data_IF_309401186520
#
_entry.id   IF_309401186520
#
_cell.length_a   1.000
_cell.length_b   1.000
_cell.length_c   1.000
_cell.angle_alpha   90.00
_cell.angle_beta   90.00
_cell.angle_gamma   90.00
#
_symmetry.space_group_name_H-M   'P 1'
#
loop_
_entity.id
_entity.type
_entity.pdbx_description
1 polymer ?
#
# COMPACT_ATOMS: atom_id res chain seq x y z
N UNK A 1 18.83 56.79 11.07
CA UNK A 1 19.40 56.98 12.54
C UNK A 1 18.73 55.68 13.38
N UNK A 2 19.76 55.14 14.05
CA UNK A 2 19.32 54.02 14.91
C UNK A 2 18.70 54.17 15.67
N UNK A 3 17.63 53.15 16.71
CA UNK A 3 18.33 52.34 17.62
C UNK A 3 17.21 51.04 17.94
N UNK A 4 17.34 50.08 17.99
CA UNK A 4 16.98 48.92 18.23
C UNK A 4 16.24 48.85 19.67
N UNK A 5 15.55 47.76 19.86
CA UNK A 5 15.22 47.43 20.86
C UNK A 5 14.41 46.10 21.21
N UNK A 6 15.40 45.36 21.21
CA UNK A 6 14.49 43.70 21.20
C UNK A 6 14.96 43.53 23.18
N UNK A 7 13.67 43.53 22.99
CA UNK A 7 13.57 42.55 24.60
C UNK A 7 13.38 41.21 24.46
N UNK A 8 14.77 40.43 25.08
CA UNK A 8 14.81 39.10 25.01
C UNK A 8 14.63 38.45 26.41
N UNK A 9 13.62 37.78 26.51
CA UNK A 9 13.20 37.11 27.74
C UNK A 9 13.78 35.95 28.06
N UNK A 10 15.02 35.17 28.69
CA UNK A 10 15.36 34.47 28.86
C UNK A 10 14.43 33.66 29.49
N UNK A 11 13.83 32.33 29.98
CA UNK A 11 13.66 31.34 30.47
C UNK A 11 14.40 30.28 30.84
N UNK A 12 15.13 30.59 32.04
CA UNK A 12 15.89 29.32 32.15
C UNK A 12 15.13 28.02 33.04
N UNK A 13 15.01 26.88 32.65
CA UNK A 13 14.28 25.69 33.07
C UNK A 13 15.61 25.12 33.48
N UNK A 14 16.33 24.85 34.09
CA UNK A 14 17.02 23.69 35.46
C UNK A 14 16.09 22.43 35.22
N UNK A 15 16.37 21.85 34.51
CA UNK A 15 16.16 20.34 34.84
C UNK A 15 16.96 19.55 35.43
N UNK A 16 17.43 19.07 36.97
CA UNK A 16 17.94 18.16 37.77
C UNK A 16 17.65 16.97 37.20
N UNK A 17 17.99 16.08 36.45
CA UNK A 17 17.88 14.37 36.21
C UNK A 17 18.88 13.96 37.28
N UNK A 18 18.29 13.66 38.12
CA UNK A 18 18.97 12.24 39.00
C UNK A 18 19.14 11.16 38.50
N UNK A 19 20.54 10.94 37.90
CA UNK A 19 21.38 9.34 37.71
C UNK A 19 21.42 8.32 38.60
N UNK A 20 20.18 7.66 39.15
CA UNK A 20 20.15 6.48 40.00
C UNK A 20 20.68 5.36 38.97
N UNK A 21 22.35 4.85 38.87
CA UNK A 21 22.50 3.55 38.74
C UNK A 21 22.19 2.68 39.70
N UNK A 22 20.97 1.61 39.71
CA UNK A 22 21.31 0.28 40.45
C UNK A 22 21.62 -0.74 39.56
N UNK A 23 22.48 -2.02 40.65
CA UNK A 23 22.86 -2.60 39.52
C UNK A 23 22.14 -3.95 39.31
N UNK A 24 22.01 -4.20 38.59
CA UNK A 24 21.63 -5.36 37.97
C UNK A 24 21.85 -6.87 38.16
N UNK A 25 21.56 -7.42 39.14
CA UNK A 25 22.37 -8.89 39.44
C UNK A 25 22.13 -9.76 38.61
N UNK A 26 23.32 -10.34 38.47
CA UNK A 26 22.92 -11.33 37.48
C UNK A 26 21.79 -12.84 37.71
N UNK A 27 21.46 -13.47 35.98
CA UNK A 27 21.22 -14.77 36.16
C UNK A 27 22.42 -15.69 35.24
N UNK A 28 22.31 -16.86 35.94
CA UNK A 28 23.50 -17.96 34.91
C UNK A 28 23.03 -18.08 34.25
N UNK A 29 23.49 -18.63 33.20
CA UNK A 29 23.23 -19.39 31.78
C UNK A 29 23.91 -20.89 32.02
N UNK A 30 23.40 -21.65 32.60
CA UNK A 30 23.95 -22.89 32.48
C UNK A 30 23.94 -23.88 30.89
N UNK A 31 24.49 -24.70 30.66
CA UNK A 31 25.48 -24.60 29.31
C UNK A 31 24.33 -25.57 29.10
N UNK A 32 24.08 -25.86 27.51
CA UNK A 32 23.44 -26.63 26.29
C UNK A 32 23.80 -28.10 26.31
N UNK A 33 22.56 -28.95 26.51
CA UNK A 33 22.97 -30.05 26.51
C UNK A 33 23.14 -30.70 24.93
N UNK A 34 24.24 -31.27 24.73
CA UNK A 34 24.33 -32.10 23.60
C UNK A 34 23.34 -32.78 23.16
N UNK A 35 22.12 -32.84 21.75
CA UNK A 35 21.37 -33.45 21.55
C UNK A 35 21.98 -33.94 19.96
N UNK A 36 22.09 -35.37 20.36
CA UNK A 36 22.40 -35.75 18.87
C UNK A 36 21.83 -35.82 17.24
N UNK A 37 22.59 -35.53 16.67
CA UNK A 37 22.53 -36.25 15.23
C UNK A 37 22.21 -37.33 14.87
N UNK A 38 20.82 -37.66 14.03
CA UNK A 38 20.52 -38.50 13.60
C UNK A 38 20.99 -38.18 12.22
N UNK A 39 22.00 -39.78 11.91
CA UNK A 39 22.40 -40.00 10.49
C UNK A 39 22.06 -40.00 9.28
N UNK A 40 22.66 -39.54 8.07
CA UNK A 40 21.51 -39.49 6.77
C UNK A 40 21.17 -40.62 6.49
N UNK A 41 19.96 -40.84 5.69
CA UNK A 41 19.32 -42.04 5.56
C UNK A 41 19.87 -41.85 3.88
N UNK A 42 19.58 -42.95 3.09
CA UNK A 42 20.53 -44.01 2.23
C UNK A 42 19.97 -42.95 0.93
N UNK A 43 20.36 -43.09 -0.21
CA UNK A 43 20.58 -42.96 -1.51
C UNK A 43 19.50 -44.20 -1.97
N UNK A 44 18.45 -43.40 -3.04
CA UNK A 44 18.03 -44.32 -4.02
C UNK A 44 18.45 -43.73 -5.25
N UNK A 45 19.22 -44.90 -5.94
CA UNK A 45 19.49 -44.72 -7.88
C UNK A 45 18.23 -44.94 -8.10
N UNK A 46 18.01 -44.55 -9.29
CA UNK A 46 16.53 -45.23 -9.99
C UNK A 46 17.26 -44.85 -11.78
N UNK A 47 17.74 -45.70 -12.35
CA UNK A 47 18.61 -45.43 -13.64
C UNK A 47 17.72 -45.71 -14.87
N UNK A 48 17.51 -45.16 -16.21
CA UNK A 48 16.98 -45.53 -17.37
C UNK A 48 15.98 -46.01 -17.50
N UNK A 49 15.11 -45.62 -18.41
CA UNK A 49 14.96 -46.12 -19.68
C UNK A 49 14.74 -44.77 -20.67
N UNK A 50 16.07 -45.04 -21.93
CA UNK A 50 16.32 -43.97 -22.89
C UNK A 50 15.12 -44.98 -23.90
N UNK A 51 14.26 -43.74 -24.17
CA UNK A 51 13.57 -44.18 -26.19
C UNK A 51 13.92 -43.25 -27.07
N UNK A 52 14.41 -43.33 -28.02
CA UNK A 52 15.42 -42.77 -29.52
C UNK A 52 14.06 -43.23 -30.39
N UNK A 53 13.74 -41.93 -31.10
CA UNK A 53 13.25 -41.81 -32.32
C UNK A 53 12.97 -40.52 -32.80
N UNK A 54 13.90 -40.03 -33.04
CA UNK A 54 13.89 -39.92 -34.68
C UNK A 54 13.58 -38.41 -34.97
N UNK A 55 14.48 -37.55 -35.39
CA UNK A 55 14.57 -36.30 -36.06
C UNK A 55 13.20 -36.19 -37.36
N UNK A 56 12.74 -35.09 -37.27
CA UNK A 56 11.95 -34.74 -38.79
C UNK A 56 12.33 -33.33 -38.54
N UNK A 57 12.65 -33.01 -39.89
CA UNK A 57 13.14 -31.90 -40.13
C UNK A 57 12.55 -30.60 -40.62
N UNK A 58 12.06 -29.22 -39.62
CA UNK A 58 11.10 -28.17 -40.24
C UNK A 58 12.15 -26.95 -40.05
N UNK A 59 12.90 -26.77 -41.03
CA UNK A 59 13.04 -25.22 -41.42
C UNK A 59 12.61 -24.09 -40.27
N UNK A 60 13.45 -23.33 -40.22
CA UNK A 60 13.94 -22.09 -39.67
C UNK A 60 13.13 -20.87 -40.56
N UNK A 61 11.71 -20.46 -40.56
CA UNK A 61 11.34 -19.13 -41.17
C UNK A 61 12.23 -18.27 -40.26
N UNK A 62 12.95 -17.33 -40.85
CA UNK A 62 13.44 -16.33 -39.89
C UNK A 62 12.01 -15.20 -40.11
N UNK A 63 11.41 -14.70 -39.02
CA UNK A 63 10.57 -13.83 -39.13
C UNK A 63 11.30 -13.21 -37.97
N UNK A 64 12.42 -11.87 -38.48
CA UNK A 64 12.73 -11.05 -37.05
C UNK A 64 11.11 -10.04 -37.36
N UNK A 65 10.99 -10.05 -36.31
CA UNK A 65 9.44 -9.13 -35.68
C UNK A 65 10.68 -7.89 -34.55
N UNK A 66 11.31 -7.40 -35.32
CA UNK A 66 11.55 -5.96 -34.44
C UNK A 66 10.73 -5.72 -33.82
N UNK A 67 10.37 -6.39 -32.20
CA UNK A 67 10.32 -5.33 -31.17
C UNK A 67 10.72 -3.78 -31.31
N UNK A 68 10.09 -2.88 -32.27
CA UNK A 68 10.55 -1.76 -31.80
C UNK A 68 9.90 -0.84 -30.71
N UNK A 69 11.08 -0.51 -30.29
CA UNK A 69 11.06 0.46 -28.64
C UNK A 69 10.34 1.42 -29.39
N UNK A 70 9.26 2.32 -28.60
CA UNK A 70 8.19 3.01 -29.07
C UNK A 70 9.26 4.71 -29.17
N UNK A 71 9.11 4.69 -29.99
CA UNK A 71 10.24 6.08 -30.10
C UNK A 71 9.17 7.22 -30.21
N UNK A 72 8.87 8.13 -29.15
CA UNK A 72 7.98 9.22 -28.43
C UNK A 72 8.10 9.81 -29.87
N UNK A 73 7.04 10.38 -30.57
CA UNK A 73 6.79 11.47 -31.76
C UNK A 73 7.22 12.84 -31.15
N UNK A 74 7.60 12.83 -31.76
CA UNK A 74 8.43 14.58 -31.45
C UNK A 74 8.02 15.59 -32.10
N UNK A 75 6.26 15.82 -32.45
CA UNK A 75 5.69 16.33 -33.52
C UNK A 75 4.61 17.53 -32.64
N UNK A 76 4.66 18.26 -32.13
CA UNK A 76 3.76 18.84 -31.60
C UNK A 76 2.59 19.63 -31.99
N UNK A 77 1.51 18.39 -32.55
CA UNK A 77 0.38 19.01 -33.40
C UNK A 77 -0.77 18.09 -33.26
N UNK A 78 -0.36 16.77 -31.98
CA UNK A 78 -2.14 15.75 -31.79
C UNK A 78 -2.32 16.83 -31.16
N UNK A 79 -3.91 17.17 -31.56
CA UNK A 79 -4.74 17.15 -31.11
C UNK A 79 -5.26 16.40 -29.88
N UNK A 80 -5.23 16.68 -28.62
CA UNK A 80 -5.77 15.60 -27.67
C UNK A 80 -6.78 15.00 -27.81
N UNK A 81 -7.25 13.90 -28.57
CA UNK A 81 -8.26 12.79 -28.90
C UNK A 81 -8.69 11.82 -28.34
N UNK A 82 -9.75 11.38 -28.61
CA UNK A 82 -10.29 10.10 -27.44
C UNK A 82 -9.32 8.95 -28.25
N UNK A 83 -9.00 8.14 -26.59
CA UNK A 83 -8.48 6.94 -27.59
C UNK A 83 -8.98 5.82 -27.63
N UNK A 84 -8.47 4.58 -28.43
CA UNK A 84 -9.56 3.54 -28.48
C UNK A 84 -9.04 2.75 -26.80
N UNK A 85 -10.07 1.99 -26.96
CA UNK A 85 -9.94 0.81 -25.62
C UNK A 85 -9.27 -0.39 -26.84
N UNK A 86 -8.33 -0.82 -25.30
CA UNK A 86 -7.90 -2.38 -25.96
C UNK A 86 -9.06 -2.94 -26.84
N UNK A 87 -8.36 -4.08 -27.63
CA UNK A 87 -9.21 -4.98 -27.73
C UNK A 87 -8.73 -6.16 -26.65
N UNK A 88 -9.77 -7.17 -25.99
CA UNK A 88 -9.84 -8.15 -25.26
C UNK A 88 -8.88 -9.66 -25.81
N UNK A 89 -7.88 -9.46 -24.79
CA UNK A 89 -7.11 -10.91 -25.82
C UNK A 89 -7.58 -12.60 -25.69
N UNK A 90 -7.55 -13.36 -26.34
CA UNK A 90 -8.25 -14.34 -26.82
C UNK A 90 -7.26 -15.84 -27.18
N UNK A 91 -6.79 -16.43 -26.52
CA UNK A 91 -7.33 -16.64 -25.09
C UNK A 91 -7.36 -16.20 -23.74
N UNK A 92 -8.25 -15.68 -23.09
CA UNK A 92 -7.53 -14.98 -21.64
C UNK A 92 -6.66 -16.28 -20.45
N UNK A 93 -5.61 -15.38 -19.65
CA UNK A 93 -4.87 -16.06 -19.18
C UNK A 93 -4.39 -14.79 -17.93
N UNK A 94 -3.68 -15.23 -16.80
CA UNK A 94 -3.72 -14.41 -15.80
C UNK A 94 -2.41 -13.15 -16.88
N UNK A 95 -1.74 -13.82 -17.56
CA UNK A 95 -0.71 -12.32 -17.89
C UNK A 95 -0.87 -12.17 -19.01
N UNK A 96 -1.92 -11.92 -19.51
CA UNK A 96 -2.75 -11.18 -20.45
C UNK A 96 -3.76 -10.60 -20.37
N UNK A 97 -4.79 -10.94 -18.87
CA UNK A 97 -5.48 -10.31 -18.37
C UNK A 97 -5.25 -8.90 -17.12
N UNK A 98 -3.85 -9.16 -16.91
CA UNK A 98 -2.62 -8.28 -16.43
C UNK A 98 -3.01 -6.89 -16.95
N UNK A 99 -1.98 -7.40 -18.73
CA UNK A 99 -1.58 -6.33 -19.74
C UNK A 99 -3.20 -5.50 -20.30
N UNK A 100 -3.85 -6.06 -20.51
CA UNK A 100 -5.35 -5.88 -20.63
C UNK A 100 -5.80 -4.90 -19.94
N UNK A 101 -6.14 -5.55 -18.61
CA UNK A 101 -6.60 -4.43 -17.63
C UNK A 101 -6.08 -3.20 -17.21
N UNK A 102 -4.26 -3.14 -17.21
CA UNK A 102 -3.54 -2.08 -17.20
C UNK A 102 -3.62 -1.09 -18.12
N UNK A 103 -3.88 -1.43 -19.12
CA UNK A 103 -3.81 -0.76 -20.84
C UNK A 103 -5.49 -0.54 -21.07
N UNK A 104 -6.48 -1.22 -20.54
CA UNK A 104 -7.97 -0.63 -20.52
C UNK A 104 -8.51 0.60 -19.65
N UNK A 105 -8.08 0.60 -18.69
CA UNK A 105 -7.28 1.64 -17.65
C UNK A 105 -6.82 2.85 -17.91
N UNK A 106 -5.66 2.73 -18.67
CA UNK A 106 -4.73 3.95 -19.08
C UNK A 106 -6.00 4.58 -20.12
N UNK A 107 -6.31 3.57 -21.01
CA UNK A 107 -7.38 4.62 -21.87
C UNK A 107 -9.15 5.23 -21.61
N UNK A 108 -9.69 4.04 -20.42
CA UNK A 108 -10.43 4.88 -19.76
C UNK A 108 -10.20 6.89 -18.83
N UNK A 109 -9.23 5.80 -18.41
CA UNK A 109 -8.89 7.20 -17.42
C UNK A 109 -8.40 8.65 -18.08
N UNK A 110 -7.81 8.29 -19.55
CA UNK A 110 -7.59 9.19 -20.58
C UNK A 110 -8.45 10.10 -20.98
N UNK A 111 -9.82 9.03 -21.33
CA UNK A 111 -10.76 9.78 -21.95
C UNK A 111 -11.48 10.07 -20.96
N UNK A 112 -11.69 9.19 -20.01
CA UNK A 112 -12.24 10.24 -18.93
C UNK A 112 -12.04 11.81 -18.14
N UNK A 113 -10.82 11.76 -17.99
CA UNK A 113 -9.97 13.46 -18.06
C UNK A 113 -10.05 14.11 -19.83
N UNK A 114 -10.15 13.63 -20.79
CA UNK A 114 -10.68 14.36 -21.73
C UNK A 114 -11.81 14.77 -21.95
N UNK A 115 -13.04 13.96 -21.37
CA UNK A 115 -14.30 14.06 -21.33
C UNK A 115 -14.44 15.47 -20.28
N UNK A 116 -14.13 15.66 -19.03
CA UNK A 116 -14.70 16.32 -18.15
C UNK A 116 -13.74 17.52 -17.87
N UNK A 117 -12.80 17.77 -18.12
CA UNK A 117 -11.61 18.76 -18.50
C UNK A 117 -12.11 19.95 -19.57
N UNK A 118 -13.24 20.11 -20.03
CA UNK A 118 -13.78 20.83 -20.91
C UNK A 118 -13.34 22.13 -21.04
N UNK A 119 -13.11 22.79 -20.08
CA UNK A 119 -12.93 24.23 -19.93
C UNK A 119 -11.47 24.50 -19.99
N UNK A 120 -10.46 23.70 -20.10
CA UNK A 120 -9.20 24.15 -20.33
C UNK A 120 -8.78 23.55 -21.38
N UNK A 121 -7.91 24.01 -22.53
CA UNK A 121 -7.14 23.47 -23.40
C UNK A 121 -5.75 22.05 -22.97
N UNK A 122 -6.44 21.59 -22.99
CA UNK A 122 -5.64 20.34 -22.37
C UNK A 122 -4.57 20.20 -23.76
N UNK A 123 -3.31 20.40 -23.53
CA UNK A 123 -2.14 19.57 -24.41
C UNK A 123 -1.40 18.80 -24.19
N UNK A 124 -1.31 18.04 -23.69
CA UNK A 124 -0.91 17.21 -23.04
C UNK A 124 -2.03 15.85 -21.64
N UNK A 125 -1.80 14.70 -22.15
CA UNK A 125 -2.34 13.63 -21.27
C UNK A 125 -1.46 12.40 -20.75
N UNK A 126 -0.80 12.38 -19.75
CA UNK A 126 0.40 11.39 -19.44
C UNK A 126 -0.65 10.37 -18.50
N UNK A 127 -1.12 8.79 -19.09
CA UNK A 127 -1.74 8.53 -17.94
C UNK A 127 -1.36 7.25 -17.71
N UNK A 128 -1.12 6.73 -16.40
CA UNK A 128 0.38 5.00 -16.98
C UNK A 128 -0.57 4.35 -15.43
N UNK A 129 -0.85 2.88 -15.74
CA UNK A 129 -1.37 1.50 -14.94
C UNK A 129 -0.47 1.18 -15.48
N UNK A 130 -0.26 -0.07 -14.23
CA UNK A 130 0.17 -1.24 -13.94
C UNK A 130 -0.52 -2.04 -12.76
N UNK A 131 -0.83 -3.31 -13.14
CA UNK A 131 -1.11 -4.71 -12.73
C UNK A 131 0.10 -4.98 -11.22
N UNK A 132 -1.24 -4.69 -10.01
CA UNK A 132 -0.53 -4.96 -8.82
C UNK A 132 -0.86 -6.26 -8.48
N UNK A 133 -2.51 -6.77 -8.73
CA UNK A 133 -2.39 -8.17 -8.39
C UNK A 133 -3.59 -8.97 -9.45
N UNK A 134 -3.13 -10.32 -9.75
CA UNK A 134 -3.97 -10.88 -10.11
C UNK A 134 -3.88 -11.80 -9.68
N UNK A 135 -5.49 -11.99 -9.91
CA UNK A 135 -6.23 -13.85 -9.18
C UNK A 135 -7.33 -14.11 -10.29
N UNK A 136 -7.06 -15.70 -10.23
CA UNK A 136 -7.95 -16.34 -10.78
C UNK A 136 -9.20 -17.07 -9.88
N UNK A 137 -10.46 -16.87 -9.95
CA UNK A 137 -11.30 -17.14 -9.74
C UNK A 137 -12.59 -17.93 -10.05
N UNK A 138 -12.78 -18.97 -10.46
CA UNK A 138 -14.02 -19.80 -11.07
C UNK A 138 -14.10 -19.65 -12.76
N UNK A 139 -12.71 -19.17 -13.13
CA UNK A 139 -12.84 -18.95 -14.70
C UNK A 139 -12.88 -17.36 -15.04
N UNK A 140 -12.70 -16.44 -13.85
CA UNK A 140 -13.12 -15.08 -14.15
C UNK A 140 -11.30 -14.98 -13.71
N UNK A 141 -10.71 -13.65 -13.91
CA UNK A 141 -9.53 -12.47 -13.70
C UNK A 141 -9.91 -11.35 -12.79
N UNK A 142 -9.49 -11.49 -11.62
CA UNK A 142 -9.96 -10.19 -10.67
C UNK A 142 -8.20 -9.84 -11.03
N UNK A 143 -8.46 -8.86 -11.23
CA UNK A 143 -7.57 -7.64 -11.41
C UNK A 143 -7.67 -6.46 -10.90
N UNK A 144 -6.30 -5.77 -10.40
CA UNK A 144 -6.12 -4.65 -9.67
C UNK A 144 -4.83 -3.97 -10.10
N UNK A 145 -5.05 -2.61 -10.83
CA UNK A 145 -3.85 -1.68 -11.22
C UNK A 145 -3.97 -0.86 -10.73
N UNK A 146 -2.63 -0.19 -10.36
CA UNK A 146 -2.37 0.92 -9.77
C UNK A 146 -2.13 1.75 -10.76
N UNK A 147 -2.57 3.30 -10.94
CA UNK A 147 -2.26 4.71 -12.14
C UNK A 147 -2.45 5.25 -11.38
N UNK A 148 -1.62 6.24 -11.92
CA UNK A 148 -0.95 7.54 -11.98
C UNK A 148 -1.29 8.38 -13.16
N UNK A 149 -1.89 9.89 -13.08
CA UNK A 149 -1.97 10.90 -14.18
C UNK A 149 -1.69 12.38 -14.49
N UNK A 150 -1.18 12.73 -14.87
CA UNK A 150 -0.97 14.54 -15.34
C UNK A 150 -1.69 14.85 -16.36
N UNK A 151 -1.83 16.02 -16.43
CA UNK A 151 -2.06 16.61 -17.83
C UNK A 151 -1.40 18.11 -17.78
N UNK A 152 -1.23 18.71 -18.95
CA UNK A 152 -0.92 20.05 -19.46
C UNK A 152 -1.91 20.72 -19.96
N UNK A 153 -2.70 22.05 -19.26
CA UNK A 153 -3.35 22.81 -19.80
C UNK A 153 -2.59 24.28 -20.02
N UNK A 154 -2.89 24.55 -21.38
CA UNK A 154 -2.68 25.77 -22.21
C UNK A 154 -3.17 26.74 -22.79
N UNK A 155 -2.57 28.13 -23.09
CA UNK A 155 -3.22 28.76 -24.28
C UNK A 155 -2.68 28.50 -25.83
N UNK A 156 -3.30 28.72 -26.98
CA UNK A 156 -2.73 28.10 -28.26
C UNK A 156 -2.07 27.71 -28.23
N UNK A 157 -1.96 26.00 -27.83
CA UNK A 157 -0.70 24.91 -27.96
C UNK A 157 0.69 25.56 -26.96
N UNK A 158 0.74 26.29 -26.27
CA UNK A 158 1.71 26.50 -25.36
C UNK A 158 1.06 26.12 -23.91
N UNK A 159 1.51 25.48 -23.43
CA UNK A 159 1.16 24.71 -22.19
C UNK A 159 1.43 25.80 -20.89
N UNK A 160 0.68 26.18 -20.29
CA UNK A 160 0.87 27.12 -19.11
C UNK A 160 1.06 26.85 -17.61
N UNK A 161 0.56 25.33 -17.31
CA UNK A 161 0.04 24.82 -16.08
C UNK A 161 0.59 23.07 -16.15
N UNK A 162 0.22 22.25 -15.31
CA UNK A 162 0.21 20.89 -15.23
C UNK A 162 -0.56 20.94 -13.93
N UNK A 163 -1.30 19.34 -14.04
CA UNK A 163 -2.56 19.21 -13.17
C UNK A 163 -2.12 17.72 -13.26
N UNK A 164 -1.63 17.10 -11.68
CA UNK A 164 -1.10 15.82 -11.13
C UNK A 164 -2.08 15.41 -10.50
N UNK A 165 -2.87 14.65 -11.31
CA UNK A 165 -3.81 13.53 -10.34
C UNK A 165 -3.11 12.66 -9.35
N UNK A 166 -4.12 12.56 -8.16
CA UNK A 166 -3.82 11.69 -7.60
C UNK A 166 -3.52 10.37 -7.79
N UNK A 167 -2.29 9.35 -7.42
CA UNK A 167 -2.41 7.95 -7.67
C UNK A 167 -3.96 7.16 -7.34
N UNK A 168 -4.63 6.11 -7.97
CA UNK A 168 -5.62 5.74 -7.50
C UNK A 168 -5.36 3.82 -8.06
N UNK A 169 -6.10 3.34 -7.57
CA UNK A 169 -6.39 1.77 -7.46
C UNK A 169 -7.35 1.62 -8.26
N UNK A 170 -7.30 0.79 -9.26
CA UNK A 170 -8.88 0.44 -10.11
C UNK A 170 -8.77 -1.51 -10.00
N UNK A 171 -9.83 -2.21 -9.44
CA UNK A 171 -10.27 -3.39 -9.57
C UNK A 171 -11.22 -3.87 -10.25
N UNK A 172 -10.61 -4.98 -11.04
CA UNK A 172 -11.97 -5.31 -12.19
C UNK A 172 -11.73 -6.59 -12.34
N UNK A 173 -13.39 -7.43 -12.90
CA UNK A 173 -13.16 -8.25 -13.40
C UNK A 173 -13.22 -8.05 -14.40
N UNK A 174 -12.42 -9.71 -14.95
CA UNK A 174 -12.40 -9.85 -16.41
C UNK A 174 -12.51 -11.18 -17.27
N UNK A 175 -13.48 -11.37 -17.48
CA UNK A 175 -14.03 -12.81 -18.77
C UNK A 175 -13.71 -13.06 -20.40
N UNK A 176 -14.11 -13.96 -20.14
CA UNK A 176 -14.29 -14.31 -21.95
C UNK A 176 -15.52 -13.15 -22.60
N UNK A 177 -16.42 -12.94 -21.48
CA UNK A 177 -17.69 -12.12 -21.90
C UNK A 177 -17.42 -10.51 -21.68
N UNK A 178 -16.80 -10.17 -20.61
CA UNK A 178 -16.74 -8.94 -20.23
C UNK A 178 -15.63 -8.34 -19.25
N UNK A 179 -15.52 -6.89 -18.84
CA UNK A 179 -14.30 -6.18 -18.62
C UNK A 179 -15.42 -5.02 -17.73
N UNK A 180 -15.50 -5.48 -15.90
CA UNK A 180 -16.51 -5.24 -15.40
C UNK A 180 -15.47 -4.21 -14.02
N UNK A 181 -15.11 -2.98 -14.15
CA UNK A 181 -14.89 -1.97 -13.00
C UNK A 181 -15.52 -2.50 -11.39
N UNK A 182 -14.76 -3.48 -10.29
CA UNK A 182 -15.80 -3.85 -9.44
C UNK A 182 -15.48 -2.46 -8.30
N UNK A 183 -14.24 -1.57 -8.50
CA UNK A 183 -14.01 0.03 -7.83
C UNK A 183 -13.12 0.26 -8.16
N UNK A 184 -13.28 2.04 -8.23
CA UNK A 184 -12.20 2.82 -7.81
C UNK A 184 -11.67 3.53 -6.17
N UNK A 185 -10.60 2.77 -5.93
CA UNK A 185 -9.90 3.30 -4.33
C UNK A 185 -8.84 4.13 -5.01
N UNK A 186 -9.27 5.70 -4.65
CA UNK A 186 -8.20 6.78 -4.92
C UNK A 186 -7.02 6.38 -3.78
N UNK A 187 -5.26 6.17 -4.01
CA UNK A 187 -4.69 6.29 -3.22
C UNK A 187 -5.00 7.87 -2.71
N UNK A 188 -5.31 7.43 -1.03
CA UNK A 188 -6.02 9.00 0.01
C UNK A 188 -4.96 9.67 -0.31
N UNK A 189 -5.46 11.08 -1.01
CA UNK A 189 -4.62 12.10 -1.27
C UNK A 189 -5.18 12.68 0.30
N UNK A 190 -3.70 12.14 0.80
CA UNK A 190 -4.27 12.76 2.63
C UNK A 190 -3.35 14.42 2.64
N UNK A 191 -4.15 15.21 1.63
CA UNK A 191 -3.93 16.51 2.57
C UNK A 191 -4.21 16.99 3.60
N UNK A 192 -3.10 16.79 4.32
CA UNK A 192 -3.12 17.73 5.59
C UNK A 192 -2.00 16.98 6.88
N UNK A 193 -1.01 18.11 7.52
CA UNK A 193 -0.17 17.92 8.58
C UNK A 193 -0.77 17.05 9.74
N UNK A 194 -1.90 17.27 9.80
CA UNK A 194 -2.69 16.86 10.77
C UNK A 194 -3.05 14.83 10.68
N UNK A 195 -2.65 14.49 12.17
CA UNK A 195 -3.12 13.43 12.85
C UNK A 195 -4.85 13.51 12.07
N UNK A 196 -5.08 11.64 11.58
CA UNK A 196 -6.57 11.88 11.39
C UNK A 196 -7.18 10.38 12.27
N UNK A 197 -8.48 11.15 13.26
CA UNK A 197 -9.08 9.92 13.59
C UNK A 197 -8.91 8.50 12.77
N UNK A 198 -8.79 7.32 14.12
CA UNK A 198 -8.95 5.55 13.40
C UNK A 198 -10.30 5.87 13.05
N UNK A 199 -10.47 4.81 11.83
CA UNK A 199 -12.16 4.82 11.52
C UNK A 199 -12.69 3.97 12.35
N UNK A 200 -13.74 3.93 13.05
CA UNK A 200 -14.57 3.16 13.43
C UNK A 200 -14.80 1.80 13.13
N UNK A 201 -15.08 0.70 14.26
CA UNK A 201 -14.90 -0.74 13.97
C UNK A 201 -16.36 -0.86 13.25
N UNK A 202 -17.01 -1.62 12.10
CA UNK A 202 -17.77 -1.98 11.19
C UNK A 202 -19.04 -2.78 12.49
N UNK A 203 -19.68 -2.60 12.43
CA UNK A 203 -21.49 -3.54 13.08
C UNK A 203 -22.27 -3.74 12.26
N UNK A 204 -22.78 -4.82 11.54
CA UNK A 204 -22.06 -6.12 12.20
C UNK A 204 -20.32 -6.57 11.20
N UNK A 205 -19.72 -7.06 11.97
CA UNK A 205 -18.78 -7.82 11.70
C UNK A 205 -18.64 -9.35 10.39
N UNK A 206 -18.42 -8.82 9.57
CA UNK A 206 -18.44 -9.79 8.33
C UNK A 206 -17.23 -9.22 7.03
N UNK A 207 -16.76 -10.58 6.50
CA UNK A 207 -15.56 -10.29 5.46
C UNK A 207 -15.22 -8.99 4.65
N UNK A 208 -16.49 -8.56 4.24
CA UNK A 208 -16.96 -7.59 3.56
C UNK A 208 -16.27 -6.13 4.31
N UNK A 209 -17.00 -5.97 5.21
CA UNK A 209 -16.92 -4.97 6.08
C UNK A 209 -15.74 -4.79 6.76
N UNK A 210 -15.02 -6.30 7.14
CA UNK A 210 -13.54 -6.43 7.68
C UNK A 210 -12.67 -5.67 6.90
N UNK A 211 -12.78 -6.36 5.75
CA UNK A 211 -11.63 -6.20 4.42
C UNK A 211 -11.58 -4.32 4.24
N UNK A 212 -12.96 -3.67 3.93
CA UNK A 212 -12.91 -2.17 3.96
C UNK A 212 -12.30 -1.42 5.57
N UNK A 213 -12.46 -1.79 6.30
CA UNK A 213 -12.07 -1.02 7.85
C UNK A 213 -10.52 -1.68 8.23
N UNK A 214 -10.05 -2.89 7.59
CA UNK A 214 -8.30 -3.08 7.84
C UNK A 214 -8.10 -2.32 7.11
N UNK A 215 -8.11 -1.96 5.67
CA UNK A 215 -7.38 -1.12 4.94
C UNK A 215 -7.00 0.66 5.62
N UNK A 216 -8.31 0.83 5.61
CA UNK A 216 -8.93 2.22 6.40
C UNK A 216 -7.98 2.52 7.67
N UNK A 217 -8.02 1.45 8.23
CA UNK A 217 -7.35 1.87 9.67
C UNK A 217 -6.12 1.93 9.52
N UNK A 218 -5.50 0.95 8.93
CA UNK A 218 -3.87 0.85 8.09
C UNK A 218 -3.50 2.29 7.58
N UNK A 219 -4.45 2.77 6.75
CA UNK A 219 -3.94 3.88 6.04
C UNK A 219 -4.10 5.00 7.37
N UNK A 220 -5.20 5.24 7.87
CA UNK A 220 -4.93 5.97 9.12
C UNK A 220 -3.72 5.90 9.97
N UNK A 221 -3.65 4.69 10.16
CA UNK A 221 -2.10 4.60 11.11
C UNK A 221 -0.93 5.16 11.04
N UNK A 222 -0.63 4.38 9.34
CA UNK A 222 0.68 4.95 9.16
C UNK A 222 0.44 6.21 8.71
N UNK A 223 -0.41 6.85 7.83
CA UNK A 223 -0.52 7.90 8.01
C UNK A 223 -0.05 8.57 9.08
N UNK A 224 -0.82 8.78 10.16
CA UNK A 224 -0.13 9.37 11.53
C UNK A 224 1.14 8.41 12.10
N UNK A 225 1.39 7.95 11.61
CA UNK A 225 2.96 7.10 11.74
C UNK A 225 3.83 8.11 11.44
N UNK A 226 3.74 8.32 9.98
CA UNK A 226 4.98 9.00 9.15
C UNK A 226 4.38 11.00 9.22
N UNK A 227 3.39 11.20 10.22
CA UNK A 227 3.66 12.30 10.47
C UNK A 227 4.41 13.00 11.69
N UNK A 228 4.54 11.97 12.66
CA UNK A 228 4.76 11.31 13.85
C UNK A 228 6.53 11.09 13.83
N UNK A 229 6.64 10.41 12.82
CA UNK A 229 7.93 10.58 12.41
C UNK A 229 8.56 11.57 11.97
N UNK A 230 8.45 12.30 10.78
CA UNK A 230 9.04 13.13 10.33
C UNK A 230 8.39 14.90 10.56
N UNK A 231 7.52 15.29 11.58
CA UNK A 231 7.44 16.21 12.11
C UNK A 231 8.45 16.93 12.88
N UNK A 232 9.69 17.28 12.54
CA UNK A 232 10.79 18.04 13.32
C UNK A 232 10.77 19.32 12.74
N UNK A 233 11.40 19.97 13.65
CA UNK A 233 11.44 21.79 13.93
C UNK A 233 11.32 22.32 12.26
N UNK A 234 12.24 21.52 11.24
CA UNK A 234 12.26 21.91 10.39
C UNK A 234 12.42 21.49 9.03
N UNK A 235 10.94 20.42 8.95
CA UNK A 235 10.44 19.63 7.95
C UNK A 235 8.88 19.43 8.43
N UNK A 236 8.25 19.42 7.27
CA UNK A 236 6.16 19.57 7.32
C UNK A 236 6.36 18.70 6.33
N UNK A 237 5.24 17.29 6.56
CA UNK A 237 4.71 16.89 5.83
C UNK A 237 3.78 17.86 4.71
N UNK A 238 3.85 17.44 3.50
CA UNK A 238 3.08 18.49 2.35
C UNK A 238 1.90 17.76 2.35
N UNK A 239 2.50 15.99 1.95
CA UNK A 239 1.24 15.14 1.16
C UNK A 239 2.32 13.62 1.51
N UNK A 240 0.63 12.79 1.85
CA UNK A 240 1.02 11.49 2.25
C UNK A 240 0.01 10.75 1.46
N UNK A 241 0.55 9.77 0.79
CA UNK A 241 -0.07 8.64 0.13
C UNK A 241 -0.03 7.24 1.09
N UNK A 242 -0.96 6.66 0.84
CA UNK A 242 -1.13 5.39 1.85
C UNK A 242 -2.26 4.56 1.02
N UNK A 243 -1.83 3.42 0.53
CA UNK A 243 -2.80 2.62 0.26
C UNK A 243 -2.27 1.29 0.15
N UNK A 244 -3.67 0.93 0.96
CA UNK A 244 -3.63 -0.68 1.40
C UNK A 244 -4.56 -1.83 0.63
N UNK A 245 -4.21 -3.15 0.21
CA UNK A 245 -4.98 -4.11 -0.23
C UNK A 245 -5.18 -4.87 0.78
N UNK A 246 -6.07 -4.87 1.51
CA UNK A 246 -6.28 -5.93 2.20
C UNK A 246 -6.84 -7.15 1.71
N UNK A 247 -6.65 -8.40 2.57
CA UNK A 247 -7.18 -9.75 2.47
C UNK A 247 -7.18 -10.98 3.55
N UNK A 248 -8.40 -11.39 3.62
CA UNK A 248 -8.43 -12.43 4.84
C UNK A 248 -7.99 -13.61 4.59
N UNK A 249 -6.72 -14.02 5.55
CA UNK A 249 -6.08 -14.97 5.53
C UNK A 249 -6.93 -15.95 6.16
N UNK A 250 -7.79 -15.99 7.65
CA UNK A 250 -8.43 -16.52 7.85
C UNK A 250 -9.61 -15.83 8.79
N UNK A 251 -10.65 -16.71 9.00
CA UNK A 251 -11.93 -16.34 9.71
C UNK A 251 -11.78 -17.45 10.67
N UNK A 252 -12.11 -16.73 11.80
CA UNK A 252 -11.95 -18.09 12.95
C UNK A 252 -13.55 -17.59 13.43
N UNK A 253 -13.76 -17.99 14.79
CA UNK A 253 -15.02 -17.85 15.88
C UNK A 253 -15.04 -16.87 16.82
N UNK A 254 -13.58 -16.03 17.01
CA UNK A 254 -13.40 -15.05 17.21
C UNK A 254 -13.14 -13.64 16.38
N UNK A 255 -13.39 -13.72 15.27
CA UNK A 255 -13.41 -12.91 14.26
C UNK A 255 -12.61 -13.15 13.25
N UNK A 256 -11.57 -12.18 12.89
CA UNK A 256 -10.94 -12.11 11.13
C UNK A 256 -9.25 -11.97 11.56
N UNK A 257 -8.26 -13.16 10.93
CA UNK A 257 -7.07 -12.70 10.77
C UNK A 257 -7.10 -12.35 9.39
N UNK A 258 -6.28 -10.45 9.02
CA UNK A 258 -6.08 -10.04 7.75
C UNK A 258 -4.79 -9.38 7.42
N UNK A 259 -4.61 -10.07 6.61
CA UNK A 259 -2.98 -9.47 5.82
C UNK A 259 -3.68 -8.20 5.07
N UNK A 260 -2.64 -6.82 5.36
CA UNK A 260 -2.82 -5.53 4.98
C UNK A 260 -1.41 -5.42 4.51
N UNK A 261 -1.21 -6.02 2.56
CA UNK A 261 0.20 -5.36 1.87
C UNK A 261 -0.10 -3.55 1.73
N UNK A 262 0.53 -3.28 1.93
CA UNK A 262 0.72 -1.26 1.80
C UNK A 262 2.00 -0.63 1.23
N UNK A 263 1.28 -0.18 0.47
CA UNK A 263 2.60 1.45 -0.48
C UNK A 263 2.32 2.16 0.31
N UNK A 264 3.16 3.09 0.74
CA UNK A 264 2.91 4.78 1.03
C UNK A 264 4.21 5.64 0.11
N UNK A 265 3.64 6.23 -0.26
CA UNK A 265 4.89 7.43 -0.17
C UNK A 265 4.63 9.17 0.56
N UNK A 266 5.26 10.10 0.82
CA UNK A 266 5.19 11.12 0.69
C UNK A 266 6.13 12.08 0.62
N UNK A 267 5.79 13.20 0.48
CA UNK A 267 6.18 14.56 0.56
C UNK A 267 6.57 15.57 2.13
N UNK A 268 7.81 15.93 1.67
CA UNK A 268 8.17 16.62 2.98
C UNK A 268 8.61 17.83 2.52
N UNK A 269 8.51 18.99 2.62
CA UNK A 269 9.33 20.47 2.76
C UNK A 269 10.02 20.96 3.76
N UNK A 270 11.06 21.07 3.42
CA UNK A 270 12.34 21.23 4.01
C UNK A 270 13.08 22.56 3.44
N UNK A 271 12.62 23.66 4.21
CA UNK A 271 13.03 25.24 4.09
C UNK A 271 12.41 25.82 2.74
N UNK A 272 11.16 25.11 1.92
CA UNK A 272 10.94 25.19 1.04
C UNK A 272 10.95 24.20 -0.47
N UNK A 273 11.90 23.05 0.08
CA UNK A 273 12.49 22.46 -0.79
C UNK A 273 11.33 20.99 -0.47
N UNK A 274 10.56 20.78 -1.42
CA UNK A 274 9.59 19.42 -1.67
C UNK A 274 10.48 18.62 -2.19
N UNK A 275 10.45 17.29 -1.36
CA UNK A 275 11.23 15.87 -1.70
C UNK A 275 10.13 15.05 -1.38
N UNK A 276 10.17 13.81 -2.63
CA UNK A 276 9.43 12.98 -2.28
C UNK A 276 10.33 12.03 -1.54
N UNK A 277 9.83 11.04 -0.72
CA UNK A 277 10.70 10.40 0.40
C UNK A 277 9.53 8.61 -0.14
N UNK A 278 9.70 7.73 -0.45
CA UNK A 278 9.56 6.06 -0.62
C UNK A 278 8.67 5.85 -2.10
N UNK A 279 8.88 5.06 -2.79
CA UNK A 279 8.40 4.77 -3.64
C UNK A 279 6.74 3.74 -3.91
N UNK A 280 6.02 3.60 -4.82
CA UNK A 280 4.57 3.50 -4.94
C UNK A 280 4.88 2.26 -5.52
N UNK A 281 5.92 1.64 -6.28
CA UNK A 281 5.66 0.44 -6.86
C UNK A 281 5.97 -0.81 -6.32
N UNK A 282 6.16 -1.05 -5.06
CA UNK A 282 6.39 -2.53 -4.55
C UNK A 282 6.09 -2.45 -3.35
N UNK A 283 4.64 -3.27 -2.59
CA UNK A 283 4.28 -3.13 -1.51
C UNK A 283 5.47 -3.17 -0.08
N UNK A 284 5.67 -2.23 0.78
CA UNK A 284 6.92 -1.54 1.11
C UNK A 284 6.67 -2.63 2.47
N UNK A 285 5.19 -2.82 2.99
CA UNK A 285 5.12 -3.93 4.05
C UNK A 285 3.22 -4.41 3.85
N UNK A 286 3.68 -5.72 4.73
CA UNK A 286 2.68 -5.87 5.61
C UNK A 286 2.19 -5.71 6.45
N UNK A 287 1.34 -5.24 7.16
CA UNK A 287 0.74 -5.51 8.49
C UNK A 287 -0.43 -6.67 8.80
N UNK A 288 -0.35 -7.49 9.59
CA UNK A 288 -1.50 -8.54 10.26
C UNK A 288 -1.83 -8.17 10.91
N UNK A 289 -3.04 -7.80 10.98
CA UNK A 289 -4.42 -8.32 12.10
C UNK A 289 -5.03 -8.69 12.88
N UNK A 290 -5.43 -8.87 13.84
CA UNK A 290 -6.75 -9.70 14.31
C UNK A 290 -7.82 -8.58 14.67
N UNK A 291 -8.64 -8.83 13.76
CA UNK A 291 -10.16 -7.95 14.07
C UNK A 291 -11.03 -8.88 14.69
N UNK A 292 -11.96 -8.32 15.74
CA UNK A 292 -12.95 -8.93 16.44
C UNK A 292 -14.03 -8.05 17.14
N UNK A 293 -15.22 -8.15 17.40
CA UNK A 293 -15.86 -7.58 17.92
C UNK A 293 -15.78 -6.72 18.92
N UNK A 294 -14.46 -6.78 19.69
CA UNK A 294 -13.91 -5.91 20.91
C UNK A 294 -12.77 -5.56 20.42
N UNK A 295 -11.52 -5.80 19.58
CA UNK A 295 -10.31 -4.84 19.26
C UNK A 295 -10.38 -5.67 18.23
N UNK A 296 -9.21 -4.17 17.22
CA UNK A 296 -8.23 -4.31 16.12
C UNK A 296 -7.01 -4.33 16.62
N UNK A 297 -6.16 -5.69 16.51
CA UNK A 297 -4.73 -5.97 17.22
C UNK A 297 -4.05 -6.17 16.09
N UNK A 298 -2.77 -4.87 16.09
CA UNK A 298 -1.80 -5.55 15.05
C UNK A 298 -0.81 -6.60 15.63
N UNK A 299 -0.88 -7.55 15.12
CA UNK A 299 -0.28 -9.13 15.25
C UNK A 299 0.65 -9.00 14.57
N UNK A 300 1.72 -8.36 13.31
CA UNK A 300 2.75 -8.40 12.81
C UNK A 300 3.07 -7.52 11.85
N UNK A 301 4.20 -6.43 11.82
CA UNK A 301 4.76 -5.96 10.62
C UNK A 301 5.68 -6.74 9.10
N UNK A 302 5.33 -6.86 8.39
CA UNK A 302 6.37 -7.43 7.45
C UNK A 302 6.85 -6.73 6.58
N UNK A 303 8.22 -6.65 6.71
CA UNK A 303 8.81 -5.36 5.41
C UNK A 303 9.15 -6.53 4.17
N UNK A 304 8.52 -5.72 3.11
CA UNK A 304 8.94 -6.50 1.79
C UNK A 304 10.44 -6.31 1.86
N UNK A 305 11.37 -7.78 1.15
CA UNK A 305 12.36 -8.40 1.26
C UNK A 305 12.90 -7.37 -0.25
N UNK A 306 13.64 -6.66 0.79
CA UNK A 306 14.81 -5.44 -0.04
C UNK A 306 15.14 -3.93 0.53
N UNK A 307 14.30 -3.77 2.22
CA UNK A 307 13.72 -2.92 2.93
C UNK A 307 14.94 -3.21 3.82
N UNK A 308 16.11 -2.79 4.23
CA UNK A 308 16.71 -2.94 5.43
C UNK A 308 16.64 -2.50 6.78
N UNK A 309 15.15 -1.96 7.30
CA UNK A 309 14.85 -1.91 8.25
C UNK A 309 13.79 -2.78 8.87
N UNK A 310 14.51 -3.29 10.41
CA UNK A 310 13.57 -3.64 11.49
C UNK A 310 12.75 -2.43 12.09
N UNK A 311 11.96 -3.08 12.07
CA UNK A 311 11.11 -2.15 13.43
C UNK A 311 10.17 -2.75 14.21
N UNK A 312 10.21 -2.73 15.33
CA UNK A 312 9.46 -3.34 16.79
C UNK A 312 8.38 -2.99 16.53
N UNK A 313 7.40 -3.52 17.00
CA UNK A 313 5.25 -2.93 16.87
C UNK A 313 5.61 -2.31 18.07
N UNK A 314 4.72 -1.06 18.21
CA UNK A 314 4.33 -0.52 19.28
C UNK A 314 3.11 -1.16 19.64
N UNK A 315 2.77 -1.26 20.93
CA UNK A 315 1.54 -1.60 21.46
C UNK A 315 0.43 -1.64 21.17
N UNK A 316 -0.21 -2.67 22.02
CA UNK A 316 -2.06 -2.53 22.13
C UNK A 316 -3.11 -1.54 21.73
N UNK A 317 -3.94 -1.05 21.28
CA UNK A 317 -4.86 0.19 21.45
C UNK A 317 -6.07 -0.80 22.48
N UNK A 318 -5.57 -0.73 23.18
CA UNK A 318 -7.06 -1.21 23.96
C UNK A 318 -8.08 0.46 23.90
N UNK A 319 -9.12 -0.16 23.43
CA UNK A 319 -10.68 1.15 24.17
C UNK A 319 -10.64 1.12 25.04
N UNK A 320 -10.45 2.54 25.64
CA UNK A 320 -10.78 2.21 26.89
C UNK A 320 -12.82 2.41 26.93
N UNK A 321 -12.88 1.54 28.05
CA UNK A 321 -14.40 1.40 28.18
C UNK A 321 -15.05 1.95 29.40
N UNK A 322 -15.77 2.45 29.47
CA UNK A 322 -16.63 3.59 30.17
C UNK A 322 -17.76 2.77 31.21
N UNK A 323 -16.87 2.14 31.90
CA UNK A 323 -17.29 1.21 33.35
C UNK A 323 -18.24 2.10 34.48
N UNK A 324 -19.89 1.92 34.08
CA UNK A 324 -20.65 2.30 34.79
C UNK A 324 -21.04 1.97 36.34
N UNK A 325 -20.96 2.83 37.03
CA UNK A 325 -21.12 2.75 38.68
C UNK A 325 -22.06 1.70 39.01
N UNK A 326 -21.81 0.78 39.23
CA UNK A 326 -22.88 -0.41 40.20
C UNK A 326 -22.96 -0.54 41.77
N UNK A 327 -23.58 -0.73 42.49
CA UNK A 327 -23.93 -0.21 43.56
C UNK A 327 -22.98 -1.60 44.30
N UNK A 328 -22.76 -0.90 45.39
CA UNK A 328 -22.04 -1.95 47.31
C UNK A 328 -23.61 -1.69 47.85
N UNK A 329 -23.61 -3.62 47.99
CA UNK A 329 -24.54 -4.50 48.84
C UNK A 329 -23.22 -4.96 49.72
N UNK A 330 -23.58 -4.76 50.78
CA UNK A 330 -22.65 -5.59 52.10
C UNK A 330 -23.62 -6.16 52.54
N UNK A 331 -23.62 -7.52 52.67
CA UNK A 331 -24.34 -8.67 53.32
C UNK A 331 -23.26 -9.93 54.08
N UNK A 332 -22.74 -9.28 54.99
CA UNK A 332 -21.87 -10.31 56.05
C UNK A 332 -22.90 -11.16 56.90
N UNK A 333 -23.12 -12.51 56.87
CA UNK A 333 -23.72 -13.38 57.81
C UNK A 333 -22.91 -13.39 58.50
N UNK A 334 -23.94 -13.63 60.06
CA UNK A 334 -23.81 -14.49 61.31
C UNK A 334 -22.95 -15.95 61.26
N UNK A 335 -21.93 -16.32 61.80
CA UNK A 335 -21.99 -17.63 62.20
C UNK A 335 -20.97 -17.68 63.20
N UNK A 336 -21.68 -18.69 64.54
CA UNK A 336 -21.06 -19.27 65.78
C UNK A 336 -19.57 -18.61 66.36
#
# INVERSE_FOLDING_TARGET
MIRSNRRTTLLTAVLVAALVCGPVAGAQIGPAADAPNPAPSAAQETTAAQETTTAENETATDRGTTVGTPTRPTTPDHAVSPRQFPERPDPLNASNADRYIAAYEEVRKYNEILRETTDVNITSIDVRCGSTSVAERDGQFVVEVACGFSYEFGRNGTPTGIADGAPYFARYVVDDGSTELLGLRSALRVGGALPRPLPERPDPLNASSVLRYAAAYEEVRKHNEILDEVNAPNATVTETFVSCLPEVVEQTDDGFLVDVPCNFAYFVDRDGDVVMVESLLVPSYTARYRINETATELVAVRQASGSNRTTTPAGTATAEDEATTAETRTTTATET
#
